data_IF_723727384843
#
_entry.id   IF_723727384843
#
_cell.length_a   1.000
_cell.length_b   1.000
_cell.length_c   1.000
_cell.angle_alpha   90.00
_cell.angle_beta   90.00
_cell.angle_gamma   90.00
#
_symmetry.space_group_name_H-M   'P 1'
#
loop_
_entity.id
_entity.type
_entity.pdbx_description
1 polymer ?
#
# COMPACT_ATOMS: atom_id res chain seq x y z
N UNK A 1 -16.96 8.90 2.03
CA UNK A 1 -15.64 8.84 1.75
C UNK A 1 -15.43 9.27 0.25
N UNK A 2 -13.80 9.96 0.02
CA UNK A 2 -13.45 10.00 -1.68
C UNK A 2 -13.70 8.80 -2.58
N UNK A 3 -14.00 8.73 -3.39
CA UNK A 3 -13.70 7.25 -3.81
C UNK A 3 -12.58 7.65 -4.97
N UNK A 4 -11.94 6.67 -5.07
CA UNK A 4 -10.37 6.52 -5.57
C UNK A 4 -10.59 5.25 -6.66
N UNK A 5 -9.90 5.98 -7.83
CA UNK A 5 -9.82 5.11 -8.89
C UNK A 5 -8.68 4.02 -9.09
N UNK A 6 -8.77 2.79 -8.66
CA UNK A 6 -7.57 1.91 -8.25
C UNK A 6 -7.70 1.04 -9.59
N UNK A 7 -6.23 0.67 -10.17
CA UNK A 7 -5.77 -0.68 -11.19
C UNK A 7 -5.17 -1.72 -10.21
N UNK A 8 -5.67 -2.69 -10.49
CA UNK A 8 -5.01 -4.05 -9.90
C UNK A 8 -4.62 -5.44 -11.22
N UNK A 9 -2.77 -4.80 -11.12
CA UNK A 9 -2.48 -5.88 -12.23
C UNK A 9 -2.17 -6.93 -11.72
N UNK A 10 -2.82 -8.31 -12.43
CA UNK A 10 -2.82 -9.56 -11.75
C UNK A 10 -4.19 -9.97 -11.17
N UNK A 11 -4.62 -10.74 -11.69
CA UNK A 11 -6.27 -11.92 -11.33
C UNK A 11 -6.00 -12.70 -10.35
N UNK A 12 -4.73 -13.51 -10.30
CA UNK A 12 -4.31 -14.21 -8.93
C UNK A 12 -5.37 -13.94 -8.02
N UNK A 13 -5.29 -14.68 -6.81
CA UNK A 13 -6.07 -14.72 -5.12
C UNK A 13 -5.91 -13.29 -4.63
N UNK A 14 -4.71 -13.28 -4.48
CA UNK A 14 -4.27 -11.43 -4.08
C UNK A 14 -4.77 -10.48 -4.79
N UNK A 15 -4.83 -10.26 -5.89
CA UNK A 15 -5.15 -9.49 -6.87
C UNK A 15 -6.63 -9.67 -6.97
N UNK A 16 -7.48 -10.39 -7.39
CA UNK A 16 -8.82 -10.48 -7.56
C UNK A 16 -9.97 -10.23 -6.13
N UNK A 17 -8.62 -10.68 -4.77
CA UNK A 17 -9.64 -10.73 -3.74
C UNK A 17 -9.19 -8.97 -3.08
N UNK A 18 -7.78 -8.26 -3.11
CA UNK A 18 -7.92 -7.24 -2.75
C UNK A 18 -8.95 -6.03 -3.95
N UNK A 19 -8.74 -6.52 -4.68
CA UNK A 19 -9.77 -5.53 -5.69
C UNK A 19 -11.43 -5.39 -5.49
N UNK A 20 -11.71 -7.24 -5.19
CA UNK A 20 -12.82 -6.80 -4.86
C UNK A 20 -13.50 -6.16 -3.40
N UNK A 21 -12.93 -6.53 -2.20
CA UNK A 21 -13.00 -5.94 -1.04
C UNK A 21 -12.47 -4.52 -1.22
N UNK A 22 -11.94 -3.67 -1.84
CA UNK A 22 -11.48 -2.44 -2.27
C UNK A 22 -12.86 -2.19 -2.86
N UNK A 23 -13.36 -2.13 -4.08
CA UNK A 23 -14.89 -1.82 -4.34
C UNK A 23 -15.73 -2.48 -3.91
N UNK A 24 -16.02 -3.46 -2.60
CA UNK A 24 -16.60 -3.06 -1.42
C UNK A 24 -16.78 -1.99 -0.82
N UNK A 25 -15.44 -1.63 -0.32
CA UNK A 25 -15.48 -1.03 0.23
C UNK A 25 -16.01 0.68 -0.43
N UNK A 26 -16.43 0.85 -1.38
CA UNK A 26 -16.48 2.19 -2.15
C UNK A 26 -15.98 2.40 -3.59
N UNK A 27 -14.95 1.85 -3.88
CA UNK A 27 -13.65 2.47 -4.78
C UNK A 27 -14.12 2.04 -6.28
N UNK A 28 -14.07 2.54 -7.04
CA UNK A 28 -13.88 2.28 -8.52
C UNK A 28 -12.70 0.95 -8.61
N UNK A 29 -12.45 0.02 -9.48
CA UNK A 29 -11.50 -0.65 -9.55
C UNK A 29 -11.56 -1.27 -11.03
N UNK A 30 -10.15 -1.06 -11.29
CA UNK A 30 -9.84 -1.84 -12.67
C UNK A 30 -9.24 -3.07 -13.00
N UNK A 31 -9.56 -4.24 -13.01
CA UNK A 31 -9.22 -5.06 -13.03
C UNK A 31 -8.21 -5.83 -14.15
N UNK A 32 -6.84 -5.89 -14.22
CA UNK A 32 -5.74 -5.80 -15.49
C UNK A 32 -4.95 -7.12 -15.28
N UNK A 33 -5.08 -7.53 -16.69
CA UNK A 33 -4.36 -9.06 -16.57
C UNK A 33 -3.96 -9.25 -18.23
N UNK A 34 -3.16 -10.49 -18.84
CA UNK A 34 -3.29 -11.18 -19.63
C UNK A 34 -4.09 -11.74 -20.32
N UNK A 35 -4.70 -12.77 -19.39
CA UNK A 35 -5.71 -13.72 -19.53
C UNK A 35 -7.03 -13.59 -19.35
N UNK A 36 -7.37 -13.38 -20.71
CA UNK A 36 -8.89 -12.31 -21.14
C UNK A 36 -9.75 -13.30 -20.53
N UNK A 37 -9.47 -14.91 -20.08
CA UNK A 37 -10.52 -15.64 -19.53
C UNK A 37 -10.67 -15.27 -17.68
N UNK A 38 -9.63 -14.91 -17.62
CA UNK A 38 -10.00 -14.47 -16.12
C UNK A 38 -10.76 -13.03 -15.83
N UNK A 39 -10.06 -12.53 -17.06
CA UNK A 39 -11.23 -10.88 -17.13
C UNK A 39 -12.46 -11.34 -16.94
N UNK A 40 -12.54 -12.51 -17.73
CA UNK A 40 -14.04 -12.65 -18.20
C UNK A 40 -15.32 -13.09 -17.63
N UNK A 41 -14.47 -13.83 -16.47
CA UNK A 41 -15.39 -14.63 -15.22
C UNK A 41 -15.59 -13.31 -14.58
N UNK A 42 -14.18 -12.79 -13.69
CA UNK A 42 -14.61 -10.72 -13.14
C UNK A 42 -15.62 -9.85 -13.83
N UNK A 43 -15.46 -9.73 -14.61
CA UNK A 43 -16.72 -8.79 -15.09
C UNK A 43 -17.82 -9.32 -15.48
N UNK A 44 -18.23 -11.31 -15.67
CA UNK A 44 -19.93 -11.58 -15.42
C UNK A 44 -19.70 -12.31 -13.71
N UNK A 45 -18.88 -11.17 -13.08
CA UNK A 45 -18.89 -11.47 -11.33
C UNK A 45 -18.78 -13.00 -10.99
N UNK A 46 -18.46 -13.51 -11.94
CA UNK A 46 -17.39 -14.78 -11.40
C UNK A 46 -16.21 -15.11 -10.71
N UNK A 47 -16.02 -15.61 -9.70
CA UNK A 47 -14.68 -15.79 -9.29
C UNK A 47 -13.69 -16.58 -10.12
N UNK A 48 -12.71 -16.18 -10.44
CA UNK A 48 -11.89 -16.84 -11.10
C UNK A 48 -10.74 -17.62 -10.66
N UNK A 49 -10.79 -17.59 -9.14
CA UNK A 49 -9.97 -18.73 -7.91
C UNK A 49 -11.21 -19.30 -7.01
N UNK A 50 -10.74 -19.99 -6.68
CA UNK A 50 -11.73 -20.96 -5.34
C UNK A 50 -11.41 -19.73 -4.65
N UNK A 51 -12.08 -18.96 -4.13
CA UNK A 51 -12.71 -18.35 -3.00
C UNK A 51 -13.57 -17.88 -2.27
N UNK A 52 -13.78 -18.59 -0.96
CA UNK A 52 -15.13 -18.29 -0.25
C UNK A 52 -15.67 -17.00 -0.22
N UNK A 53 -16.62 -16.80 -0.99
CA UNK A 53 -17.06 -14.72 -0.65
C UNK A 53 -16.90 -14.58 -1.92
N UNK A 54 -15.89 -14.80 -2.32
CA UNK A 54 -15.48 -13.56 -3.82
C UNK A 54 -16.68 -13.53 -4.51
N UNK A 55 -17.62 -14.53 -5.15
CA UNK A 55 -18.08 -14.27 -6.55
C UNK A 55 -19.10 -13.78 -5.37
N UNK A 56 -20.12 -13.84 -4.68
CA UNK A 56 -20.70 -13.15 -4.01
C UNK A 56 -20.71 -11.61 -3.68
N UNK A 57 -19.08 -11.15 -3.54
CA UNK A 57 -18.62 -9.74 -3.14
C UNK A 57 -18.73 -9.17 -5.21
N UNK A 58 -18.20 -9.95 -5.68
CA UNK A 58 -18.00 -9.28 -7.38
C UNK A 58 -19.22 -9.30 -7.99
N UNK A 59 -20.25 -10.31 -7.83
CA UNK A 59 -21.38 -9.87 -8.24
C UNK A 59 -22.18 -8.68 -7.62
N UNK A 60 -21.87 -8.43 -6.50
CA UNK A 60 -22.60 -6.96 -5.55
C UNK A 60 -22.20 -5.77 -6.13
N UNK A 61 -20.68 -5.90 -6.32
CA UNK A 61 -19.52 -4.56 -6.87
C UNK A 61 -19.84 -4.65 -8.03
N UNK A 62 -20.27 -5.01 -8.90
CA UNK A 62 -20.04 -5.12 -10.93
C UNK A 62 -20.00 -3.91 -11.37
N UNK A 63 -20.86 -2.77 -10.36
CA UNK A 63 -21.13 -1.20 -10.67
C UNK A 63 -19.96 -0.64 -10.83
N UNK A 64 -19.50 -1.17 -9.62
CA UNK A 64 -17.98 -0.85 -9.74
C UNK A 64 -16.41 -0.78 -9.96
N UNK A 65 -16.74 -2.28 -11.27
CA UNK A 65 -15.49 -3.06 -11.63
C UNK A 65 -15.46 -3.05 -12.62
N UNK A 66 -14.20 -3.04 -13.41
CA UNK A 66 -14.23 -3.26 -14.80
C UNK A 66 -12.88 -4.21 -15.44
N UNK A 67 -12.42 -4.19 -16.50
CA UNK A 67 -11.46 -5.26 -16.53
C UNK A 67 -11.04 -4.88 -18.13
N UNK A 68 -9.54 -4.91 -18.25
CA UNK A 68 -9.10 -4.36 -19.00
C UNK A 68 -7.99 -5.41 -19.15
N UNK A 69 -7.41 -5.49 -20.63
CA UNK A 69 -5.50 -6.36 -20.81
C UNK A 69 -5.24 -5.27 -21.31
N UNK A 70 -5.32 -3.71 -21.63
CA UNK A 70 -4.29 -2.65 -21.55
C UNK A 70 -4.26 -1.99 -20.42
N UNK A 71 -3.14 -2.70 -19.98
CA UNK A 71 -2.04 -2.22 -18.35
C UNK A 71 -2.31 -0.48 -18.75
N UNK A 72 -1.60 0.48 -19.88
CA UNK A 72 -1.03 1.72 -20.10
C UNK A 72 -2.67 2.40 -20.23
N UNK A 73 -3.63 2.07 -20.24
CA UNK A 73 -4.80 2.64 -20.27
C UNK A 73 -5.05 2.67 -18.86
N UNK A 74 -5.44 1.74 -17.96
CA UNK A 74 -5.07 1.63 -16.90
C UNK A 74 -4.69 2.15 -15.95
N UNK A 75 -3.15 2.53 -15.74
CA UNK A 75 -2.90 3.28 -15.26
C UNK A 75 -3.28 4.54 -15.78
N UNK A 76 -3.25 4.98 -16.87
CA UNK A 76 -3.68 6.75 -17.14
C UNK A 76 -5.14 7.02 -16.39
N UNK A 77 -6.13 5.96 -16.49
CA UNK A 77 -7.39 6.09 -15.68
C UNK A 77 -7.64 5.90 -14.29
N UNK A 78 -6.47 5.58 -13.35
CA UNK A 78 -6.69 5.66 -11.94
C UNK A 78 -5.61 6.53 -11.48
N UNK A 79 -5.76 6.62 -9.92
CA UNK A 79 -4.95 7.11 -9.30
C UNK A 79 -3.77 6.52 -8.70
N UNK A 80 -4.11 4.96 -9.02
CA UNK A 80 -3.40 4.40 -7.59
C UNK A 80 -3.01 2.84 -8.37
N UNK A 81 -2.22 2.40 -8.49
CA UNK A 81 -1.59 0.63 -9.79
C UNK A 81 -1.58 -0.54 -8.43
N UNK A 82 -2.11 -0.81 -7.65
CA UNK A 82 -1.34 -2.60 -7.25
C UNK A 82 -0.85 -3.32 -8.42
N UNK A 83 0.19 -4.14 -7.59
CA UNK A 83 0.99 -4.96 -8.53
C UNK A 83 0.67 -6.00 -7.72
N UNK A 84 -0.03 -6.88 -8.28
CA UNK A 84 -0.20 -8.58 -7.37
C UNK A 84 -0.28 -9.41 -8.55
N UNK A 85 0.71 -9.03 -9.42
CA UNK A 85 1.47 -10.33 -10.20
C UNK A 85 2.11 -11.69 -9.58
N UNK A 86 2.42 -12.54 -9.91
CA UNK A 86 2.97 -13.50 -9.44
C UNK A 86 4.46 -13.63 -9.42
N UNK A 87 5.22 -14.55 -8.15
CA UNK A 87 6.45 -14.68 -8.25
C UNK A 87 6.92 -15.98 -7.91
N UNK A 88 7.12 -16.61 -9.12
CA UNK A 88 7.03 -17.96 -8.48
C UNK A 88 8.42 -18.64 -8.25
N UNK A 89 9.14 -19.83 -7.81
CA UNK A 89 10.17 -19.71 -7.70
C UNK A 89 10.47 -20.53 -8.79
N UNK A 90 12.16 -19.83 -9.13
CA UNK A 90 13.02 -20.64 -10.15
C UNK A 90 13.70 -22.01 -9.99
N UNK A 91 14.09 -22.73 -11.04
CA UNK A 91 14.75 -24.52 -10.47
C UNK A 91 15.80 -24.28 -9.62
N UNK A 92 15.52 -23.43 -9.10
CA UNK A 92 17.43 -22.87 -8.39
C UNK A 92 17.04 -23.01 -6.65
N UNK A 93 15.21 -22.35 -7.11
CA UNK A 93 14.62 -21.92 -5.30
C UNK A 93 14.77 -20.51 -5.26
N UNK A 94 15.21 -19.40 -6.16
CA UNK A 94 15.27 -18.33 -5.67
C UNK A 94 14.37 -17.64 -7.21
N UNK A 95 13.78 -16.27 -6.05
CA UNK A 95 12.11 -15.61 -6.47
C UNK A 95 12.48 -15.33 -8.21
N UNK A 96 11.45 -15.20 -8.74
CA UNK A 96 11.24 -15.02 -9.99
C UNK A 96 10.77 -13.81 -10.03
N UNK A 97 11.15 -12.20 -10.28
CA UNK A 97 10.62 -11.01 -10.23
C UNK A 97 10.55 -10.75 -11.62
N UNK A 98 10.78 -11.58 -12.99
CA UNK A 98 10.28 -10.99 -14.33
C UNK A 98 9.11 -10.69 -14.90
N UNK A 99 7.85 -10.88 -14.05
CA UNK A 99 6.58 -10.30 -13.99
C UNK A 99 6.35 -9.01 -13.43
N UNK A 100 6.94 -8.92 -12.19
CA UNK A 100 7.42 -7.64 -11.82
C UNK A 100 8.01 -6.47 -12.44
N UNK A 101 8.90 -6.76 -12.89
CA UNK A 101 10.27 -6.59 -13.94
C UNK A 101 9.25 -5.13 -15.01
N UNK A 102 8.54 -6.44 -15.90
CA UNK A 102 7.75 -6.21 -16.84
C UNK A 102 6.79 -5.19 -16.86
N UNK A 103 6.10 -5.44 -15.85
CA UNK A 103 4.94 -4.66 -15.62
C UNK A 103 5.47 -3.29 -15.04
N UNK A 104 6.31 -3.20 -14.10
CA UNK A 104 7.10 -2.04 -14.10
C UNK A 104 7.73 -0.99 -15.19
N UNK A 105 8.20 -2.00 -16.00
CA UNK A 105 8.28 -1.17 -16.99
C UNK A 105 7.03 -0.11 -18.17
N UNK A 106 6.29 -1.23 -18.27
CA UNK A 106 4.88 -0.82 -18.67
C UNK A 106 4.11 0.27 -18.31
N UNK A 107 4.29 0.30 -16.24
CA UNK A 107 3.64 1.43 -15.80
C UNK A 107 4.36 2.58 -15.95
N UNK A 108 6.02 2.65 -16.08
CA UNK A 108 6.84 3.69 -15.86
C UNK A 108 6.53 4.08 -17.32
N UNK A 109 6.55 3.72 -18.23
CA UNK A 109 6.58 4.15 -20.20
C UNK A 109 5.03 4.75 -19.82
N UNK A 110 4.17 4.79 -19.11
CA UNK A 110 2.53 4.87 -19.42
C UNK A 110 3.13 6.53 -18.35
N UNK A 111 3.79 6.65 -17.31
CA UNK A 111 3.45 7.15 -16.96
C UNK A 111 4.86 8.63 -17.23
N UNK A 112 5.19 7.70 -18.10
CA UNK A 112 6.04 8.80 -19.23
C UNK A 112 5.44 9.94 -20.31
N UNK A 113 3.74 9.41 -20.48
CA UNK A 113 3.00 9.95 -21.33
C UNK A 113 1.76 11.12 -20.44
N UNK A 114 2.05 10.94 -18.94
CA UNK A 114 0.65 11.39 -18.58
C UNK A 114 1.38 12.45 -17.01
N UNK A 115 1.16 13.59 -16.98
CA UNK A 115 1.71 14.52 -15.75
C UNK A 115 1.04 14.11 -14.40
N UNK A 116 -0.01 13.54 -14.62
CA UNK A 116 -0.87 13.37 -13.20
C UNK A 116 0.28 12.44 -12.29
N UNK A 117 -0.03 12.79 -10.82
CA UNK A 117 0.79 12.15 -9.95
C UNK A 117 0.07 10.52 -9.84
N UNK A 118 0.96 9.66 -9.74
CA UNK A 118 0.63 8.33 -9.83
C UNK A 118 1.13 7.74 -8.54
N UNK A 119 0.47 6.88 -7.93
CA UNK A 119 0.85 5.96 -6.56
C UNK A 119 1.23 4.55 -7.21
N UNK A 120 1.94 3.79 -6.90
CA UNK A 120 2.24 2.82 -7.66
C UNK A 120 2.50 1.56 -5.98
N UNK A 121 1.78 0.31 -5.75
CA UNK A 121 1.91 -0.25 -4.71
C UNK A 121 2.39 -1.75 -5.01
N UNK A 122 3.48 -1.83 -4.35
CA UNK A 122 4.55 -3.56 -4.65
C UNK A 122 3.45 -4.14 -4.14
N UNK A 123 2.57 -4.97 -4.12
CA UNK A 123 1.79 -5.93 -3.17
C UNK A 123 2.29 -7.26 -3.42
N UNK A 124 2.47 -7.95 -4.33
CA UNK A 124 3.42 -8.94 -4.89
C UNK A 124 4.26 -9.50 -4.20
N UNK A 125 4.65 -10.51 -3.64
CA UNK A 125 5.80 -10.94 -2.52
C UNK A 125 6.87 -10.72 -3.49
N UNK A 126 7.92 -9.87 -3.01
CA UNK A 126 9.21 -10.12 -3.15
C UNK A 126 10.23 -10.01 -2.21
N UNK A 127 11.38 -9.91 -2.25
CA UNK A 127 12.75 -9.96 -1.48
C UNK A 127 12.77 -8.39 -1.09
N UNK A 128 12.75 -8.57 0.36
CA UNK A 128 13.48 -7.16 1.03
C UNK A 128 14.50 -6.19 -0.30
N UNK A 129 14.16 -5.10 -0.50
CA UNK A 129 15.19 -4.46 -1.75
C UNK A 129 14.19 -4.20 -2.69
N UNK A 130 13.11 -5.54 -3.13
CA UNK A 130 13.19 -5.23 -4.43
C UNK A 130 11.98 -3.88 -4.88
N UNK A 131 11.45 -3.23 -4.06
CA UNK A 131 11.19 -1.75 -4.77
C UNK A 131 12.01 -0.99 -4.62
N UNK A 132 13.15 -0.69 -3.85
CA UNK A 132 14.09 -0.21 -4.04
C UNK A 132 15.23 -0.31 -4.52
N UNK A 133 15.26 -1.68 -5.44
CA UNK A 133 16.43 -2.22 -6.54
C UNK A 133 16.22 -2.37 -7.60
N UNK A 134 14.82 -2.62 -7.89
CA UNK A 134 13.84 -2.75 -9.09
C UNK A 134 13.15 -1.85 -9.53
N UNK A 135 11.84 -2.00 -8.84
CA UNK A 135 10.72 -0.94 -8.88
C UNK A 135 10.91 0.37 -9.19
N UNK A 136 11.30 1.46 -8.46
CA UNK A 136 11.90 2.91 -8.33
C UNK A 136 12.96 2.50 -9.69
N UNK A 137 13.89 2.01 -10.05
CA UNK A 137 14.50 1.98 -10.88
C UNK A 137 14.09 2.27 -12.53
N UNK A 138 13.37 1.01 -12.55
CA UNK A 138 12.89 0.67 -13.85
C UNK A 138 11.80 2.00 -14.10
N UNK A 139 10.86 2.34 -13.13
CA UNK A 139 10.02 3.30 -13.57
C UNK A 139 10.26 4.30 -13.47
N UNK A 140 11.50 4.87 -13.06
CA UNK A 140 12.36 6.16 -13.13
C UNK A 140 13.07 6.68 -14.75
N UNK A 141 13.41 4.96 -14.59
CA UNK A 141 14.12 4.99 -16.18
C UNK A 141 13.43 4.91 -17.60
N UNK A 142 12.34 4.26 -17.32
CA UNK A 142 11.06 3.95 -18.26
C UNK A 142 10.18 5.19 -18.57
N UNK A 143 9.84 6.13 -17.46
CA UNK A 143 9.27 7.54 -17.12
C UNK A 143 10.04 8.46 -17.91
N UNK A 144 10.91 8.83 -17.07
CA UNK A 144 12.19 9.94 -17.63
C UNK A 144 11.53 10.33 -16.01
N UNK A 145 10.88 10.42 -15.02
CA UNK A 145 10.24 10.87 -13.88
C UNK A 145 11.11 10.30 -12.57
N UNK A 146 10.30 10.81 -11.64
CA UNK A 146 11.20 10.90 -10.05
C UNK A 146 10.18 9.84 -9.22
N UNK A 147 10.67 9.32 -8.41
CA UNK A 147 9.81 9.16 -6.57
C UNK A 147 10.19 9.86 -6.22
N UNK A 148 8.78 9.83 -5.08
CA UNK A 148 8.55 10.99 -4.51
C UNK A 148 8.30 12.68 -5.21
N UNK A 149 8.79 12.94 -6.46
CA UNK A 149 8.22 14.01 -7.09
C UNK A 149 7.32 13.93 -8.04
N UNK A 150 7.20 13.18 -9.05
CA UNK A 150 6.63 12.96 -10.22
C UNK A 150 5.21 11.92 -9.93
N UNK A 151 6.01 10.67 -9.13
CA UNK A 151 4.74 9.62 -9.08
C UNK A 151 5.65 8.64 -7.21
N UNK A 152 4.61 7.93 -6.61
CA UNK A 152 5.09 7.59 -5.46
C UNK A 152 5.07 5.79 -5.59
N UNK A 153 6.20 5.52 -4.69
CA UNK A 153 6.41 3.98 -5.03
C UNK A 153 5.92 3.47 -3.21
N UNK A 154 5.14 3.11 -3.13
CA UNK A 154 5.04 1.92 -1.77
C UNK A 154 4.90 0.20 -1.52
N UNK A 155 5.28 -0.22 -1.07
CA UNK A 155 5.41 -1.38 -0.49
C UNK A 155 4.00 -1.68 0.56
N UNK A 156 3.20 -3.09 -0.16
CA UNK A 156 1.99 -2.89 1.11
C UNK A 156 1.93 -4.81 0.92
N UNK A 157 2.94 -5.56 1.29
CA UNK A 157 2.91 -7.04 1.71
C UNK A 157 1.17 -7.72 2.04
N UNK A 158 0.94 -8.82 1.59
CA UNK A 158 -0.12 -9.42 2.34
C UNK A 158 -0.06 -10.36 2.70
N UNK A 159 -1.38 -10.90 3.52
CA UNK A 159 -0.95 -12.20 4.41
C UNK A 159 -2.68 -13.22 4.58
N UNK A 160 -2.94 -12.69 3.26
CA UNK A 160 -4.16 -13.35 2.95
C UNK A 160 -3.72 -15.21 2.64
N UNK A 161 -4.43 -16.21 3.48
CA UNK A 161 -4.69 -17.54 3.16
C UNK A 161 -5.77 -18.05 1.77
N UNK A 162 -4.85 -18.84 1.19
CA UNK A 162 -6.18 -18.97 0.08
C UNK A 162 -7.25 -19.95 0.72
N UNK A 163 -8.50 -19.61 0.91
CA UNK A 163 -9.73 -20.53 1.06
C UNK A 163 -9.90 -19.41 2.16
N UNK A 164 -9.64 -18.27 2.83
CA UNK A 164 -9.87 -17.40 3.43
C UNK A 164 -9.69 -16.09 3.77
N UNK A 165 -9.25 -15.44 2.00
CA UNK A 165 -8.30 -14.49 2.06
C UNK A 165 -9.62 -13.52 2.00
N UNK A 166 -10.80 -13.18 2.09
CA UNK A 166 -12.01 -12.30 1.82
C UNK A 166 -12.20 -11.97 3.45
N UNK A 167 -11.95 -13.06 4.04
CA UNK A 167 -12.07 -13.06 5.69
C UNK A 167 -10.78 -12.30 6.03
N UNK A 168 -9.46 -12.62 5.79
CA UNK A 168 -8.54 -12.37 6.40
C UNK A 168 -8.18 -11.12 5.82
N UNK A 169 -9.15 -10.16 4.72
CA UNK A 169 -8.91 -9.03 4.34
C UNK A 169 -9.55 -8.38 4.93
N UNK A 170 -10.53 -8.53 5.82
CA UNK A 170 -11.39 -7.51 6.58
C UNK A 170 -10.93 -7.99 7.93
N UNK A 171 -10.59 -8.84 8.39
CA UNK A 171 -10.29 -9.24 9.56
C UNK A 171 -9.14 -8.98 9.93
N UNK A 172 -7.78 -8.75 9.35
CA UNK A 172 -6.30 -9.05 9.17
C UNK A 172 -5.88 -8.22 10.28
N UNK A 173 -4.76 -8.80 11.19
CA UNK A 173 -4.36 -8.40 12.02
C UNK A 173 -3.44 -7.27 12.05
N UNK A 174 -2.97 -6.93 10.64
CA UNK A 174 -2.33 -5.71 10.77
C UNK A 174 -2.01 -5.49 9.08
N UNK A 175 -1.97 -4.06 8.38
CA UNK A 175 -1.38 -3.94 7.06
C UNK A 175 0.28 -3.09 7.68
N UNK A 176 0.31 -3.36 6.73
CA UNK A 176 2.74 -3.16 6.63
C UNK A 176 2.10 -2.20 5.49
N UNK A 177 2.76 -0.98 5.56
CA UNK A 177 3.00 -0.27 4.46
C UNK A 177 4.49 0.41 4.63
N UNK A 178 5.47 0.05 3.49
CA UNK A 178 6.95 0.82 3.05
C UNK A 178 6.75 2.03 2.49
N UNK A 179 7.39 2.65 2.52
CA UNK A 179 7.45 4.02 1.69
C UNK A 179 9.26 4.16 1.61
N UNK A 180 9.59 4.24 0.71
CA UNK A 180 11.02 5.26 0.45
C UNK A 180 11.46 6.45 1.07
N UNK A 181 10.84 6.56 2.33
CA UNK A 181 11.03 7.97 2.66
C UNK A 181 11.12 7.70 4.32
N UNK A 182 11.95 8.27 5.40
CA UNK A 182 12.07 7.66 6.63
C UNK A 182 10.66 7.65 7.37
N UNK A 183 9.75 7.56 6.39
CA UNK A 183 8.33 7.02 7.00
C UNK A 183 7.58 5.68 6.92
N UNK A 184 8.28 4.55 7.48
CA UNK A 184 7.70 3.44 7.14
C UNK A 184 6.80 3.41 8.39
N UNK A 185 5.56 3.20 8.07
CA UNK A 185 4.52 2.98 9.18
C UNK A 185 3.80 1.99 9.33
N UNK A 186 3.49 1.39 10.71
CA UNK A 186 2.64 0.21 10.39
C UNK A 186 1.84 1.11 11.81
N UNK A 187 0.68 0.28 11.29
CA UNK A 187 -0.70 1.04 11.16
C UNK A 187 -1.71 0.19 12.28
N UNK A 188 -1.27 -0.53 12.68
CA UNK A 188 -2.06 -1.74 13.70
C UNK A 188 -0.98 -1.78 14.76
N UNK A 189 -1.46 -1.67 16.51
CA UNK A 189 -0.42 -2.27 17.49
C UNK A 189 -0.36 -3.68 17.16
N UNK A 190 0.43 -4.58 17.06
CA UNK A 190 0.61 -6.13 16.99
C UNK A 190 -0.68 -6.67 18.20
N UNK A 191 -0.89 -7.95 18.03
CA UNK A 191 -1.48 -8.49 18.89
C UNK A 191 -0.57 -8.84 20.12
N UNK A 192 -0.55 -8.96 21.25
CA UNK A 192 0.12 -9.08 22.53
C UNK A 192 0.91 -10.04 22.16
N UNK A 193 2.00 -9.66 22.63
CA UNK A 193 3.45 -10.48 21.93
C UNK A 193 3.60 -11.85 23.22
N UNK A 194 3.70 -13.18 22.45
CA UNK A 194 4.33 -13.95 23.15
C UNK A 194 5.72 -13.89 23.30
N UNK A 195 6.82 -13.15 24.11
CA UNK A 195 8.22 -13.07 24.15
C UNK A 195 8.85 -14.27 24.08
N UNK A 196 8.25 -15.34 23.69
CA UNK A 196 8.90 -17.19 23.44
C UNK A 196 9.13 -17.20 21.74
N UNK A 197 8.35 -16.62 20.75
CA UNK A 197 7.86 -16.42 19.34
C UNK A 197 7.83 -15.48 18.65
N UNK A 198 8.83 -14.92 18.64
CA UNK A 198 10.15 -14.23 17.20
C UNK A 198 10.36 -12.97 17.03
N UNK A 199 11.70 -12.71 16.97
CA UNK A 199 12.15 -11.66 16.91
C UNK A 199 13.05 -11.66 15.17
N UNK A 200 12.12 -10.03 14.44
CA UNK A 200 13.61 -9.71 13.37
C UNK A 200 13.45 -8.56 13.70
N UNK A 201 15.21 -8.27 13.53
CA UNK A 201 16.27 -7.25 13.95
C UNK A 201 15.96 -5.24 12.75
N UNK A 202 15.65 -4.67 13.49
CA UNK A 202 15.66 -3.72 12.63
C UNK A 202 16.30 -2.11 13.10
N UNK A 203 17.40 -2.63 14.40
CA UNK A 203 18.24 -1.65 14.49
C UNK A 203 19.25 -0.68 13.83
N UNK A 204 19.56 -1.21 12.56
CA UNK A 204 20.62 -0.77 11.43
C UNK A 204 20.18 0.84 10.75
N UNK A 205 19.15 0.72 10.35
CA UNK A 205 18.53 2.08 9.45
C UNK A 205 19.24 3.26 10.50
N UNK A 206 18.82 3.74 11.99
CA UNK A 206 18.55 4.88 12.37
C UNK A 206 19.91 5.43 12.69
N UNK A 207 21.45 4.38 13.04
CA UNK A 207 22.62 4.61 13.27
C UNK A 207 23.72 5.64 12.43
N UNK A 208 23.20 5.11 11.18
CA UNK A 208 24.00 5.34 9.19
C UNK A 208 23.58 7.15 9.23
N UNK A 209 22.24 7.42 9.62
CA UNK A 209 21.65 8.60 8.28
C UNK A 209 21.70 9.69 8.29
N UNK A 210 20.93 10.04 9.66
CA UNK A 210 21.20 11.54 10.18
C UNK A 210 19.94 12.78 9.81
N UNK A 211 19.27 11.69 9.19
CA UNK A 211 18.36 13.53 8.15
C UNK A 211 17.23 13.62 8.50
N UNK A 212 16.69 14.94 8.10
CA UNK A 212 14.96 15.27 8.57
C UNK A 212 14.68 16.33 7.60
N UNK A 213 13.57 16.15 7.07
CA UNK A 213 12.75 17.29 6.31
C UNK A 213 11.58 18.53 6.48
N UNK A 214 11.05 19.50 5.72
CA UNK A 214 10.49 20.26 6.51
C UNK A 214 9.10 20.71 6.19
N UNK A 215 8.35 20.41 5.08
CA UNK A 215 6.74 19.64 5.13
C UNK A 215 6.62 18.92 4.40
N UNK A 216 5.54 17.96 5.14
CA UNK A 216 6.22 16.88 4.77
C UNK A 216 4.51 15.79 4.03
N UNK A 217 5.10 14.63 3.18
CA UNK A 217 4.64 13.30 2.57
C UNK A 217 3.34 12.99 3.68
N UNK A 218 4.11 12.74 4.53
CA UNK A 218 3.12 12.14 5.82
C UNK A 218 2.08 12.83 6.39
N UNK A 219 1.79 14.08 5.79
CA UNK A 219 0.13 14.50 5.55
C UNK A 219 -0.78 13.97 4.97
N UNK A 220 -0.27 13.80 3.46
CA UNK A 220 -0.91 12.99 2.38
C UNK A 220 -1.36 11.68 2.71
N UNK A 221 0.45 10.62 3.19
CA UNK A 221 -0.19 9.46 3.60
C UNK A 221 -0.88 9.48 4.72
N UNK A 222 -0.65 10.53 5.93
CA UNK A 222 -1.67 10.55 6.76
C UNK A 222 -3.03 10.26 6.44
N UNK A 223 -3.85 11.19 5.05
CA UNK A 223 -5.09 11.01 4.82
C UNK A 223 -5.27 9.50 4.67
N UNK A 224 -4.25 9.07 3.74
CA UNK A 224 -4.51 7.38 2.99
C UNK A 224 -4.67 6.91 4.35
N UNK A 225 -3.78 6.95 5.58
CA UNK A 225 -3.58 6.21 6.65
C UNK A 225 -4.81 6.10 7.47
N UNK A 226 -5.58 7.41 7.87
CA UNK A 226 -6.71 7.75 8.32
C UNK A 226 -7.52 7.09 7.53
N UNK A 227 -7.50 7.58 6.30
CA UNK A 227 -8.85 6.81 5.21
C UNK A 227 -8.70 4.94 5.82
N UNK A 228 -7.62 4.33 5.60
CA UNK A 228 -7.55 3.13 6.38
C UNK A 228 -7.69 2.25 7.20
N UNK A 229 -7.65 3.51 8.56
CA UNK A 229 -7.78 3.74 9.94
C UNK A 229 -9.50 3.26 9.77
N UNK A 230 -10.19 4.25 8.72
CA UNK A 230 -11.43 4.68 9.07
C UNK A 230 -12.58 3.58 8.59
N UNK A 231 -11.60 2.78 7.41
CA UNK A 231 -11.89 1.47 6.58
C UNK A 231 -12.85 0.23 7.26
N UNK A 232 -11.34 0.28 8.84
CA UNK A 232 -11.19 -0.82 9.39
C UNK A 232 -11.85 -0.48 10.90
N UNK A 233 -12.43 0.27 11.11
CA UNK A 233 -13.49 0.46 12.37
C UNK A 233 -12.80 1.07 13.36
N UNK A 234 -11.58 1.78 13.72
CA UNK A 234 -10.77 2.03 14.84
C UNK A 234 -11.24 2.76 15.47
N UNK A 235 -11.89 3.87 15.18
CA UNK A 235 -12.41 4.86 16.65
C UNK A 235 -13.64 4.21 17.13
N UNK A 236 -13.89 2.96 17.73
CA UNK A 236 -14.35 1.74 18.73
C UNK A 236 -13.14 1.93 19.42
N UNK A 237 -12.02 2.11 19.25
CA UNK A 237 -10.94 1.75 20.49
C UNK A 237 -10.56 3.37 20.10
N UNK A 238 -10.49 4.10 20.03
CA UNK A 238 -9.82 5.33 20.18
C UNK A 238 -10.05 6.26 21.53
N UNK A 239 -11.34 5.70 22.56
CA UNK A 239 -11.77 6.63 23.79
C UNK A 239 -10.25 6.54 24.68
N UNK A 240 -9.19 5.17 24.69
CA UNK A 240 -8.56 5.38 25.68
C UNK A 240 -7.66 5.82 25.95
N UNK A 241 -6.81 6.52 24.75
CA UNK A 241 -5.60 7.17 24.45
C UNK A 241 -5.51 9.04 24.62
N UNK A 242 -6.83 9.64 23.78
CA UNK A 242 -6.67 10.53 24.05
C UNK A 242 -6.66 11.74 24.98
N UNK A 243 -7.04 11.36 26.05
CA UNK A 243 -6.87 12.10 27.63
C UNK A 243 -5.46 12.44 28.03
N UNK A 244 -4.80 11.48 27.74
CA UNK A 244 -3.52 11.18 28.33
C UNK A 244 -2.64 12.06 27.54
N UNK A 245 -2.63 11.27 26.45
CA UNK A 245 -2.29 12.35 24.99
C UNK A 245 -2.25 14.02 24.97
N UNK A 246 -3.81 14.54 25.80
CA UNK A 246 -3.53 15.64 26.26
C UNK A 246 -2.83 16.58 27.12
N UNK A 247 -3.02 15.51 27.86
CA UNK A 247 -2.49 15.14 29.71
C UNK A 247 -0.91 16.15 29.68
N UNK A 248 0.00 15.30 28.65
CA UNK A 248 0.94 15.20 28.50
C UNK A 248 1.92 16.02 27.79
N UNK A 249 0.90 16.60 26.39
CA UNK A 249 0.48 17.67 25.59
C UNK A 249 1.16 19.02 26.54
N UNK A 250 0.11 18.83 27.45
CA UNK A 250 -0.46 20.24 28.22
C UNK A 250 0.81 20.37 28.93
N UNK A 251 1.32 19.30 29.47
CA UNK A 251 2.49 19.68 30.90
C UNK A 251 3.82 19.73 30.11
N UNK A 252 4.28 19.28 29.07
CA UNK A 252 5.73 19.04 27.84
C UNK A 252 5.27 20.94 27.57
N UNK A 253 4.21 21.47 27.11
CA UNK A 253 4.00 22.99 27.02
C UNK A 253 3.83 24.11 27.82
N UNK A 254 3.83 23.62 28.89
CA UNK A 254 4.51 24.29 30.19
C UNK A 254 6.34 24.30 30.35
N UNK A 255 6.44 23.30 30.31
CA UNK A 255 7.73 22.79 30.44
C UNK A 255 8.84 23.83 29.58
N UNK A 256 8.30 23.80 28.13
CA UNK A 256 8.76 24.51 26.79
C UNK A 256 9.02 26.05 27.38
N UNK A 257 7.48 26.66 27.47
CA UNK A 257 8.00 27.89 27.88
C UNK A 257 8.58 28.77 29.21
N UNK A 258 8.79 28.04 29.89
CA UNK A 258 9.86 28.23 31.27
C UNK A 258 11.25 28.30 30.68
N UNK A 259 11.38 27.99 29.86
CA UNK A 259 13.02 28.10 29.19
C UNK A 259 13.44 28.73 28.09
N UNK A 260 12.47 29.83 27.63
CA UNK A 260 12.90 30.98 27.15
C UNK A 260 12.86 32.52 27.66
N UNK A 261 13.07 32.14 28.86
CA UNK A 261 13.58 33.89 29.48
C UNK A 261 14.75 33.79 29.99
N UNK A 262 15.53 32.76 29.95
CA UNK A 262 16.67 32.90 30.80
C UNK A 262 18.08 32.77 30.20
N UNK A 263 18.71 34.06 29.30
CA UNK A 263 20.05 34.20 28.88
C UNK A 263 19.41 35.44 27.22
N UNK A 264 18.61 36.25 27.65
CA UNK A 264 19.36 37.51 26.70
C UNK A 264 21.04 38.25 27.54
N UNK A 265 22.00 38.11 26.97
CA UNK A 265 23.18 38.92 27.36
C UNK A 265 24.47 39.22 26.05
N UNK A 266 24.70 40.07 25.08
CA UNK A 266 25.65 39.83 24.21
C UNK A 266 27.06 39.46 24.53
N UNK A 267 27.67 38.50 23.53
CA UNK A 267 28.98 39.09 23.14
C UNK A 267 28.89 37.81 21.88
#
# INVERSE_FOLDING_TARGET
MNVINISLIGTGYVGSVTGTCLAELGHQIVFVDRDQKKLDLIHSGKSPNFEPGLEQLLQKNQVRITTTTDLPDAVRNTDLTFICVGTPSQDDGSIDLQQIRVVSQTIGKSLGSDDNYHTIILKSTGLPGTTETLVIPVLERESGKKDFVDFGVASSPEFLKEGSAVEDFFHTDRVVIGVNNQNTKEIFPAAMDDPLRRNPDIRRANEILGWKPQVPLEIKLDRIIQWMIGIWGVEKYVPYYTQRMISAWRYLRRKLHSRHQVNGNPL
#
